data_IF_358931101840
#
_entry.id   IF_358931101840
#
_cell.length_a   1.000
_cell.length_b   1.000
_cell.length_c   1.000
_cell.angle_alpha   90.00
_cell.angle_beta   90.00
_cell.angle_gamma   90.00
#
_symmetry.space_group_name_H-M   'P 1'
#
loop_
_entity.id
_entity.type
_entity.pdbx_description
1 polymer ?
#
# COMPACT_ATOMS: atom_id res chain seq x y z
N UNK A 1 48.34 -30.87 51.97
CA UNK A 1 47.85 -30.59 51.15
C UNK A 1 46.90 -29.27 51.36
N UNK A 2 47.07 -28.19 50.17
CA UNK A 2 46.25 -26.50 50.76
C UNK A 2 44.91 -26.76 50.19
N UNK A 3 44.12 -26.40 51.04
CA UNK A 3 42.60 -26.02 50.71
C UNK A 3 42.79 -24.89 50.06
N UNK A 4 42.21 -24.60 48.54
CA UNK A 4 42.14 -24.02 47.68
C UNK A 4 40.47 -22.98 48.11
N UNK A 5 40.85 -21.65 48.39
CA UNK A 5 40.39 -20.49 48.69
C UNK A 5 38.98 -20.29 47.64
N UNK A 6 37.76 -20.38 48.19
CA UNK A 6 36.60 -19.77 47.49
C UNK A 6 36.37 -18.27 47.38
N UNK A 7 36.29 -17.85 45.86
CA UNK A 7 36.10 -16.91 45.16
C UNK A 7 34.76 -16.81 44.48
N UNK A 8 33.89 -16.01 44.82
CA UNK A 8 32.58 -16.04 44.71
C UNK A 8 32.54 -15.26 43.01
N UNK A 9 31.63 -15.99 42.31
CA UNK A 9 32.00 -15.92 41.42
C UNK A 9 31.16 -14.10 41.08
N UNK A 10 31.15 -13.44 40.25
CA UNK A 10 30.80 -11.61 39.88
C UNK A 10 29.30 -11.96 39.66
N UNK A 11 28.43 -11.33 40.10
CA UNK A 11 26.66 -10.93 39.83
C UNK A 11 26.74 -11.15 37.97
N UNK A 12 25.67 -11.60 37.68
CA UNK A 12 25.42 -11.53 36.76
C UNK A 12 25.02 -10.73 35.77
N UNK A 13 25.71 -9.17 36.15
CA UNK A 13 25.05 -8.44 35.08
C UNK A 13 24.49 -8.44 33.58
N UNK A 14 23.38 -9.11 33.85
CA UNK A 14 23.15 -9.16 31.97
C UNK A 14 22.57 -7.70 31.65
N UNK A 15 22.95 -6.95 30.88
CA UNK A 15 22.68 -6.14 30.72
C UNK A 15 21.41 -5.74 29.99
N UNK A 16 20.38 -4.24 29.87
CA UNK A 16 19.21 -3.77 29.68
C UNK A 16 19.71 -4.51 27.96
N UNK A 17 19.17 -5.14 27.57
CA UNK A 17 18.97 -5.68 26.02
C UNK A 17 17.85 -4.71 25.68
N UNK A 18 17.66 -3.95 25.19
CA UNK A 18 16.58 -2.78 24.46
C UNK A 18 16.01 -3.72 23.86
N UNK A 19 14.73 -3.76 24.05
CA UNK A 19 13.89 -4.58 22.98
C UNK A 19 14.14 -4.11 21.52
N UNK A 20 14.41 -5.07 20.71
CA UNK A 20 15.05 -5.22 19.40
C UNK A 20 13.80 -4.16 18.45
N UNK A 21 13.50 -3.35 18.19
CA UNK A 21 12.44 -2.77 17.54
C UNK A 21 11.89 -3.38 16.77
N UNK A 22 10.50 -3.86 17.28
CA UNK A 22 9.68 -5.42 16.55
C UNK A 22 9.58 -4.36 15.02
N UNK A 23 9.53 -5.30 13.79
CA UNK A 23 9.89 -4.72 13.08
C UNK A 23 8.17 -3.48 12.84
N UNK A 24 8.36 -2.10 12.87
CA UNK A 24 7.06 -1.33 12.92
C UNK A 24 6.55 -1.54 11.38
N UNK A 25 5.61 -1.98 11.29
CA UNK A 25 4.40 -1.97 10.29
C UNK A 25 5.25 -1.77 8.68
N UNK A 26 5.71 -3.53 8.19
CA UNK A 26 5.19 -3.71 7.12
C UNK A 26 3.99 -4.36 7.08
N UNK A 27 3.50 -3.91 5.63
CA UNK A 27 2.24 -4.30 5.27
C UNK A 27 1.05 -3.14 5.58
N UNK A 28 1.76 -1.93 5.35
CA UNK A 28 0.89 -0.60 5.16
C UNK A 28 0.37 -0.01 3.85
N UNK A 29 1.23 -1.29 3.50
CA UNK A 29 1.20 -1.21 1.06
C UNK A 29 0.12 -1.53 1.00
N UNK A 30 -0.80 0.24 0.61
CA UNK A 30 -1.96 -0.66 -0.36
C UNK A 30 -1.86 -1.70 -1.43
N UNK A 31 -2.22 -2.90 -1.49
CA UNK A 31 -2.12 -4.10 -2.27
C UNK A 31 -3.31 -3.88 -3.17
N UNK A 32 -4.12 -2.64 -2.92
CA UNK A 32 -5.23 -2.66 -3.48
C UNK A 32 -5.14 -1.63 -4.32
N UNK A 33 -3.91 -0.63 -4.59
CA UNK A 33 -3.33 0.44 -5.23
C UNK A 33 -2.99 0.16 -6.75
N UNK A 34 -3.17 -1.27 -7.24
CA UNK A 34 -2.37 -1.47 -8.43
C UNK A 34 -2.89 -2.61 -8.82
N UNK A 35 -4.32 -2.83 -8.26
CA UNK A 35 -5.39 -3.98 -9.06
C UNK A 35 -6.28 -3.03 -10.62
N UNK A 36 -5.87 -4.03 -10.97
CA UNK A 36 -6.53 -3.30 -12.81
C UNK A 36 -8.25 -2.89 -12.22
N UNK A 37 -8.29 -1.88 -11.71
CA UNK A 37 -9.95 -1.15 -12.08
C UNK A 37 -10.47 -0.48 -12.88
N UNK A 38 -11.05 -1.49 -13.83
CA UNK A 38 -11.97 -0.72 -15.17
C UNK A 38 -13.41 -0.96 -14.92
N UNK A 39 -14.02 0.18 -15.55
CA UNK A 39 -15.31 0.31 -15.13
C UNK A 39 -16.25 0.57 -17.14
N UNK A 40 -16.72 -0.26 -17.49
CA UNK A 40 -17.60 -0.23 -18.57
C UNK A 40 -18.81 0.17 -18.11
N UNK A 41 -18.79 1.80 -18.67
CA UNK A 41 -20.05 2.62 -18.78
C UNK A 41 -20.58 2.34 -20.11
N UNK A 42 -22.27 2.49 -20.12
CA UNK A 42 -22.81 2.02 -21.39
C UNK A 42 -23.54 3.06 -21.61
N UNK A 43 -24.59 3.14 -22.90
CA UNK A 43 -25.67 4.09 -22.77
C UNK A 43 -25.40 5.94 -22.74
N UNK A 44 -23.84 5.88 -23.71
CA UNK A 44 -23.85 7.35 -23.42
C UNK A 44 -24.60 7.44 -24.52
N UNK A 45 -24.72 9.48 -24.32
CA UNK A 45 -24.67 10.22 -25.79
C UNK A 45 -23.87 10.05 -26.69
N UNK A 46 -24.12 10.35 -27.74
CA UNK A 46 -23.09 10.29 -28.98
C UNK A 46 -22.16 11.29 -28.86
N UNK A 47 -22.65 12.26 -28.10
CA UNK A 47 -21.77 13.47 -27.73
C UNK A 47 -20.72 13.46 -26.86
N UNK A 48 -20.57 12.27 -25.92
CA UNK A 48 -20.11 12.46 -24.79
C UNK A 48 -18.94 12.70 -25.01
N UNK A 49 -18.13 13.46 -24.14
CA UNK A 49 -17.11 13.76 -23.92
C UNK A 49 -16.06 13.42 -22.92
N UNK A 50 -14.85 12.92 -22.67
CA UNK A 50 -13.88 12.83 -21.72
C UNK A 50 -14.48 13.24 -20.30
N UNK A 51 -14.29 14.84 -20.35
CA UNK A 51 -14.74 16.12 -19.36
C UNK A 51 -16.19 15.54 -18.86
N UNK A 52 -16.95 15.08 -19.46
CA UNK A 52 -18.27 14.45 -19.43
C UNK A 52 -18.59 13.37 -18.12
N UNK A 53 -17.35 12.41 -18.35
CA UNK A 53 -17.23 11.13 -17.33
C UNK A 53 -16.26 11.97 -16.42
N UNK A 54 -15.04 12.27 -16.34
CA UNK A 54 -14.20 13.10 -15.65
C UNK A 54 -14.72 13.11 -14.36
N UNK A 55 -15.53 14.50 -14.46
CA UNK A 55 -16.13 15.07 -13.22
C UNK A 55 -16.66 14.22 -12.15
N UNK A 56 -17.97 13.28 -12.80
CA UNK A 56 -18.69 12.05 -11.96
C UNK A 56 -17.92 11.54 -11.75
N UNK A 57 -16.53 10.91 -12.55
CA UNK A 57 -16.57 9.86 -11.52
C UNK A 57 -14.95 9.99 -10.76
N UNK A 58 -14.57 11.54 -10.96
CA UNK A 58 -13.44 11.85 -9.78
C UNK A 58 -14.08 11.76 -8.52
N UNK A 59 -15.20 12.10 -7.82
CA UNK A 59 -15.42 12.53 -6.84
C UNK A 59 -15.26 10.48 -6.10
N UNK A 60 -15.33 9.56 -6.87
CA UNK A 60 -15.11 8.24 -5.74
C UNK A 60 -13.58 8.04 -5.92
N UNK A 61 -12.69 8.75 -6.75
CA UNK A 61 -10.70 8.65 -6.18
C UNK A 61 -10.37 9.43 -7.76
N UNK A 62 -8.73 8.92 -8.32
CA UNK A 62 -8.82 9.26 -9.14
C UNK A 62 -8.64 8.76 -10.28
N UNK A 63 -9.06 9.26 -11.33
CA UNK A 63 -9.59 8.35 -12.85
C UNK A 63 -8.09 8.83 -13.28
N UNK A 64 -7.67 7.31 -13.42
CA UNK A 64 -6.39 7.05 -14.66
C UNK A 64 -6.69 7.35 -15.38
N UNK A 65 -7.21 6.36 -16.73
CA UNK A 65 -7.65 6.98 -17.83
C UNK A 65 -8.92 6.95 -18.48
N UNK A 66 -9.08 7.04 -19.52
CA UNK A 66 -10.43 7.15 -20.44
C UNK A 66 -10.70 6.63 -21.41
N UNK A 67 -11.23 5.50 -21.90
CA UNK A 67 -11.23 4.92 -23.66
C UNK A 67 -12.52 5.30 -23.73
N UNK A 68 -12.97 6.00 -24.59
CA UNK A 68 -13.84 6.52 -25.93
C UNK A 68 -14.03 5.48 -27.12
N UNK A 69 -14.65 4.39 -27.53
CA UNK A 69 -14.33 4.21 -28.86
C UNK A 69 -15.31 5.17 -29.83
N UNK A 70 -14.76 5.76 -30.75
CA UNK A 70 -15.23 6.23 -31.70
C UNK A 70 -14.87 5.77 -32.74
N UNK A 71 -16.28 5.69 -33.39
CA UNK A 71 -16.86 4.91 -34.88
C UNK A 71 -15.86 5.89 -35.78
N UNK A 72 -14.94 5.44 -36.41
CA UNK A 72 -13.62 6.12 -37.10
C UNK A 72 -14.00 6.55 -38.37
N UNK A 73 -15.53 5.10 -39.07
CA UNK A 73 -15.89 5.46 -39.95
C UNK A 73 -17.36 6.27 -41.07
N UNK A 74 -17.88 6.61 -39.75
CA UNK A 74 -19.25 7.70 -39.61
C UNK A 74 -19.00 8.89 -39.19
N UNK A 75 -17.95 9.40 -39.09
CA UNK A 75 -17.11 10.43 -38.53
C UNK A 75 -18.15 12.13 -37.96
#
# INVERSE_FOLDING_TARGET
MRGRSYTPSPPRGYGRRGRSPSPRGRFGGSRDSDLPTSLLVRNLRHDCRQEDLRRPFEQFGPVKDIYLPRDYYTG
#
